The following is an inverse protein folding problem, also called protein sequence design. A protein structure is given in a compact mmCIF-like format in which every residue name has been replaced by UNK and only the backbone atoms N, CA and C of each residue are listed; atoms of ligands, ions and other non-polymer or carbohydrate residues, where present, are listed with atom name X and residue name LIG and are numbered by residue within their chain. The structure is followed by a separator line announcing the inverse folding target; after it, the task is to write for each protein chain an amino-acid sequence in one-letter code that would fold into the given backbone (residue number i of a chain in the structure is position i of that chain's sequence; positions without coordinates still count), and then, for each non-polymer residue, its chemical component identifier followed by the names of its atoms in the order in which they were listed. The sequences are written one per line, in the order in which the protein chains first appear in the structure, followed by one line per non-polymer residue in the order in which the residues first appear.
data_IF_443739722099
#
_entry.id   IF_443739722099
#
_cell.length_a   1.000
_cell.length_b   1.000
_cell.length_c   1.000
_cell.angle_alpha   90.00
_cell.angle_beta   90.00
_cell.angle_gamma   90.00
#
_symmetry.space_group_name_H-M   'P 1'
#
loop_
_entity.id
_entity.type
_entity.pdbx_description
1 polymer ?
#
# COMPACT_ATOMS: atom_id res chain seq x y z
N UNK A 1 14.55 -9.26 -7.52
CA UNK A 1 15.92 -9.44 -7.53
C UNK A 1 17.08 -8.74 -6.81
N UNK A 2 17.78 -8.42 -6.07
CA UNK A 2 19.09 -7.38 -6.29
C UNK A 2 20.14 -8.58 -5.80
N UNK A 3 21.25 -8.23 -6.29
CA UNK A 3 22.61 -9.00 -6.35
C UNK A 3 23.49 -7.92 -5.58
N UNK A 4 23.92 -8.59 -4.26
CA UNK A 4 25.03 -7.58 -4.11
C UNK A 4 26.40 -8.26 -3.95
N UNK A 5 27.74 -7.74 -4.17
CA UNK A 5 28.52 -8.32 -4.18
C UNK A 5 28.70 -7.78 -2.92
N UNK A 6 30.71 -8.33 -2.44
CA UNK A 6 31.54 -8.16 -1.07
C UNK A 6 31.63 -6.55 -0.54
N UNK A 7 32.02 -6.27 -1.73
CA UNK A 7 32.03 -4.35 -1.82
C UNK A 7 30.49 -3.62 -1.31
N UNK A 8 29.56 -4.24 -1.18
CA UNK A 8 28.06 -3.77 -1.17
C UNK A 8 27.62 -3.02 -2.32
N UNK A 9 27.70 -3.29 -3.58
CA UNK A 9 27.80 -3.08 -4.54
C UNK A 9 26.29 -3.61 -4.97
N UNK A 10 25.34 -2.86 -5.90
CA UNK A 10 24.26 -3.26 -6.41
C UNK A 10 24.22 -3.90 -7.53
N UNK A 11 24.04 -4.80 -8.30
CA UNK A 11 23.68 -5.05 -10.05
C UNK A 11 22.44 -5.59 -9.87
N UNK A 12 21.50 -4.90 -10.90
CA UNK A 12 20.71 -4.89 -11.07
C UNK A 12 20.59 -5.14 -12.57
N UNK A 13 20.28 -6.21 -13.30
CA UNK A 13 20.32 -6.20 -14.66
C UNK A 13 20.11 -4.87 -15.71
N UNK A 14 21.15 -4.84 -16.86
CA UNK A 14 21.05 -3.66 -17.94
C UNK A 14 19.57 -3.75 -18.41
N UNK A 15 18.74 -3.88 -18.28
CA UNK A 15 17.63 -3.49 -18.41
C UNK A 15 16.80 -2.37 -17.66
N UNK A 16 17.51 -2.33 -16.46
CA UNK A 16 16.88 -1.22 -15.79
C UNK A 16 17.80 0.40 -16.66
N UNK A 17 18.73 0.33 -16.92
CA UNK A 17 19.32 1.72 -18.02
C UNK A 17 18.25 2.11 -18.68
N UNK A 18 17.70 1.40 -19.64
CA UNK A 18 16.40 2.04 -20.20
C UNK A 18 15.09 2.12 -19.54
N UNK A 19 14.84 1.73 -18.52
CA UNK A 19 13.66 2.56 -17.42
C UNK A 19 13.95 3.99 -16.90
N UNK A 20 15.66 4.26 -16.34
CA UNK A 20 15.84 5.20 -15.75
C UNK A 20 15.67 6.22 -16.87
N UNK A 21 15.99 5.93 -18.36
CA UNK A 21 15.62 7.46 -19.13
C UNK A 21 14.25 7.52 -19.18
N UNK A 22 13.06 7.00 -19.38
CA UNK A 22 12.01 6.79 -18.95
C UNK A 22 11.47 7.42 -17.74
N UNK A 23 12.05 7.86 -16.92
CA UNK A 23 12.17 8.31 -15.48
C UNK A 23 11.29 7.57 -14.68
N UNK A 24 11.65 5.98 -14.28
CA UNK A 24 11.55 5.26 -13.63
C UNK A 24 12.73 5.54 -12.74
N UNK A 25 12.29 5.97 -11.18
CA UNK A 25 13.53 6.06 -10.15
C UNK A 25 14.18 4.69 -9.99
N UNK A 26 15.47 4.71 -9.88
CA UNK A 26 15.97 3.34 -9.93
C UNK A 26 16.40 3.24 -8.43
N UNK A 27 16.22 1.94 -7.81
CA UNK A 27 16.63 1.45 -6.50
C UNK A 27 18.18 2.74 -6.60
N UNK A 28 19.05 2.83 -7.66
CA UNK A 28 20.09 3.84 -7.40
C UNK A 28 20.16 5.08 -6.68
N UNK A 29 18.82 5.50 -7.54
CA UNK A 29 18.76 7.10 -7.09
C UNK A 29 18.55 6.98 -5.22
N UNK A 30 18.30 6.13 -4.80
CA UNK A 30 18.32 5.92 -2.93
C UNK A 30 20.40 5.49 -2.70
N UNK A 31 20.63 6.51 -2.47
CA UNK A 31 22.35 6.89 -2.72
C UNK A 31 23.32 5.34 -2.23
N UNK A 32 24.16 5.55 -2.64
CA UNK A 32 25.61 4.74 -2.12
C UNK A 32 25.27 4.02 -0.15
N UNK A 33 25.05 4.30 0.00
CA UNK A 33 24.80 4.49 1.71
C UNK A 33 24.15 3.42 1.90
N UNK A 34 24.05 2.20 1.55
CA UNK A 34 23.33 0.89 2.04
C UNK A 34 24.34 -0.50 1.91
N UNK A 35 24.84 -0.90 2.48
CA UNK A 35 26.20 -1.44 3.29
C UNK A 35 25.13 -3.12 2.60
N UNK A 36 25.97 -3.85 2.48
CA UNK A 36 25.01 -5.14 2.53
C UNK A 36 24.64 -5.46 3.57
N UNK A 37 25.01 -5.68 5.17
CA UNK A 37 24.64 -5.44 6.36
C UNK A 37 23.28 -4.53 6.66
N UNK A 38 23.50 -3.23 5.84
CA UNK A 38 22.23 -2.60 6.04
C UNK A 38 20.93 -2.80 5.35
N UNK A 39 21.37 -3.30 4.15
CA UNK A 39 20.20 -3.49 3.09
C UNK A 39 19.58 -5.03 3.91
N UNK A 40 20.30 -5.75 4.47
CA UNK A 40 19.70 -7.19 5.52
C UNK A 40 19.02 -6.70 6.67
N UNK A 41 19.56 -5.75 7.41
CA UNK A 41 18.64 -4.90 8.26
C UNK A 41 17.21 -4.51 7.84
N UNK A 42 17.32 -3.59 7.09
CA UNK A 42 16.19 -3.03 6.14
C UNK A 42 15.31 -4.45 5.87
N UNK A 43 15.71 -5.32 5.25
CA UNK A 43 14.60 -6.18 4.81
C UNK A 43 14.06 -7.11 5.99
N UNK A 44 14.98 -7.54 7.07
CA UNK A 44 14.01 -7.99 7.89
C UNK A 44 13.03 -7.58 8.54
N UNK A 45 13.63 -5.72 8.93
CA UNK A 45 12.52 -4.86 9.41
C UNK A 45 11.28 -5.17 8.21
N UNK A 46 11.57 -4.42 7.58
CA UNK A 46 10.13 -4.17 6.34
C UNK A 46 9.58 -5.29 5.74
N UNK A 47 10.11 -6.41 5.75
CA UNK A 47 8.91 -7.64 5.24
C UNK A 47 8.68 -8.51 6.07
N UNK A 48 7.67 -8.93 6.34
CA UNK A 48 6.78 -9.62 7.47
C UNK A 48 6.26 -10.81 7.21
N UNK A 49 6.36 -11.23 6.27
CA UNK A 49 5.15 -12.05 5.45
C UNK A 49 5.89 -12.97 4.26
N UNK A 50 7.14 -13.18 3.67
CA UNK A 50 7.33 -14.57 3.05
C UNK A 50 8.68 -14.80 3.87
N UNK A 51 8.83 -15.84 4.10
CA UNK A 51 10.12 -16.29 4.80
C UNK A 51 10.70 -16.41 3.56
N UNK A 52 11.89 -15.56 3.13
CA UNK A 52 13.44 -15.20 2.23
C UNK A 52 13.67 -16.45 1.67
N UNK A 53 13.41 -16.85 0.95
CA UNK A 53 14.18 -17.19 -0.42
C UNK A 53 15.42 -17.19 -1.02
N UNK A 54 16.17 -16.52 -0.16
CA UNK A 54 17.68 -15.85 0.01
C UNK A 54 18.38 -17.05 0.10
N UNK A 55 19.65 -17.34 -0.81
CA UNK A 55 20.75 -17.75 -0.20
C UNK A 55 22.01 -17.04 -0.74
N UNK A 56 22.80 -17.05 0.37
CA UNK A 56 24.64 -16.65 0.27
C UNK A 56 24.78 -17.46 -0.98
N UNK A 57 25.64 -17.08 -1.81
CA UNK A 57 25.95 -17.61 -3.25
C UNK A 57 27.43 -17.31 -3.20
N UNK A 58 28.37 -18.24 -2.04
CA UNK A 58 29.64 -18.67 -2.38
C UNK A 58 30.21 -18.69 -3.89
N UNK A 59 30.65 -17.79 -4.19
CA UNK A 59 31.37 -17.85 -5.34
C UNK A 59 32.80 -17.21 -6.03
N UNK A 60 33.84 -18.06 -6.78
CA UNK A 60 34.53 -17.24 -7.35
C UNK A 60 34.44 -16.74 -8.71
N UNK A 61 33.17 -16.67 -9.15
CA UNK A 61 32.70 -16.28 -10.39
C UNK A 61 32.62 -14.87 -10.67
N UNK A 62 32.97 -14.49 -11.33
CA UNK A 62 31.96 -13.09 -11.99
C UNK A 62 30.34 -12.61 -11.86
N UNK A 63 30.35 -11.73 -11.10
CA UNK A 63 29.11 -11.37 -11.10
C UNK A 63 28.46 -11.69 -12.26
N UNK A 64 28.51 -11.35 -13.42
CA UNK A 64 27.67 -11.49 -14.77
C UNK A 64 27.59 -12.93 -14.83
N UNK A 65 28.48 -14.19 -14.75
CA UNK A 65 28.20 -15.42 -14.87
C UNK A 65 27.24 -15.98 -13.83
N UNK A 66 27.60 -15.27 -12.41
CA UNK A 66 26.66 -15.87 -11.38
C UNK A 66 24.84 -15.50 -11.98
N UNK A 67 24.99 -14.32 -12.32
CA UNK A 67 23.16 -13.92 -12.69
C UNK A 67 22.77 -14.73 -13.76
N UNK A 68 23.61 -14.77 -14.89
CA UNK A 68 22.96 -15.27 -16.16
C UNK A 68 23.00 -17.09 -15.48
N UNK A 69 23.54 -17.73 -14.73
CA UNK A 69 23.21 -18.75 -13.91
C UNK A 69 22.16 -18.97 -13.13
N UNK A 70 21.93 -17.97 -12.31
CA UNK A 70 20.36 -18.13 -11.27
C UNK A 70 19.06 -18.03 -12.61
N UNK A 71 19.30 -16.86 -13.44
CA UNK A 71 18.17 -16.76 -14.22
C UNK A 71 18.48 -17.76 -15.41
N UNK A 72 19.20 -19.09 -15.80
CA UNK A 72 18.84 -20.08 -16.23
C UNK A 72 18.35 -21.15 -15.59
N UNK A 73 18.83 -21.15 -14.14
CA UNK A 73 18.22 -22.32 -13.29
C UNK A 73 16.55 -22.23 -12.87
N UNK A 74 16.39 -20.59 -12.75
CA UNK A 74 15.75 -20.29 -12.35
C UNK A 74 14.01 -20.82 -13.67
N UNK A 75 14.53 -20.64 -14.51
CA UNK A 75 13.80 -21.21 -15.73
C UNK A 75 13.77 -22.37 -15.87
N UNK A 76 14.62 -22.88 -15.51
CA UNK A 76 14.95 -24.45 -15.67
C UNK A 76 14.11 -25.49 -14.88
N UNK A 77 13.74 -24.83 -13.71
CA UNK A 77 12.69 -25.15 -12.67
C UNK A 77 11.43 -25.69 -13.00
N UNK A 78 11.37 -27.14 -13.45
CA UNK A 78 9.98 -27.15 -13.40
C UNK A 78 8.83 -26.96 -12.37
N UNK A 79 8.41 -25.18 -12.52
CA UNK A 79 7.57 -24.83 -11.39
C UNK A 79 6.38 -25.55 -10.94
N UNK A 80 6.19 -26.55 -9.81
CA UNK A 80 4.84 -27.54 -9.73
C UNK A 80 3.65 -26.74 -9.70
N UNK A 81 3.16 -27.51 -11.23
CA UNK A 81 1.23 -27.46 -10.97
C UNK A 81 0.66 -27.30 -9.57
N UNK A 82 -0.26 -26.33 -9.29
CA UNK A 82 -0.74 -25.80 -8.32
C UNK A 82 -1.55 -27.34 -7.98
N UNK A 83 -0.83 -27.71 -7.01
CA UNK A 83 -1.98 -29.17 -6.46
C UNK A 83 -2.89 -28.47 -5.62
N UNK A 84 -3.84 -28.65 -5.59
CA UNK A 84 -4.86 -28.18 -5.03
C UNK A 84 -4.63 -28.96 -3.07
N UNK A 85 -5.40 -28.38 -2.75
CA UNK A 85 -4.86 -28.33 -0.69
C UNK A 85 -5.66 -29.88 -1.32
N UNK A 86 -6.82 -30.23 -0.99
CA UNK A 86 -7.32 -31.85 -1.00
C UNK A 86 -6.70 -32.96 -1.17
N UNK A 87 -5.30 -33.47 -0.96
CA UNK A 87 -4.34 -34.59 -0.87
C UNK A 87 -3.16 -34.48 -0.02
N UNK A 88 -3.60 -34.27 0.95
CA UNK A 88 -2.73 -34.48 2.17
C UNK A 88 -3.08 -35.49 2.78
N UNK A 89 -2.47 -36.82 2.81
CA UNK A 89 -2.76 -38.06 3.74
C UNK A 89 -2.36 -37.60 5.04
N UNK A 90 -3.48 -38.17 6.09
CA UNK A 90 -3.11 -37.87 7.17
C UNK A 90 -1.79 -38.73 8.09
N UNK A 91 -0.95 -38.30 8.73
CA UNK A 91 -0.33 -38.22 9.24
C UNK A 91 -0.14 -38.32 11.22
N UNK A 92 -1.03 -39.98 10.80
CA UNK A 92 -0.94 -40.09 12.39
C UNK A 92 0.77 -41.23 13.09
N UNK A 93 0.77 -40.79 14.45
CA UNK A 93 2.19 -41.22 15.17
C UNK A 93 3.48 -39.91 14.81
N UNK A 94 3.20 -39.28 16.04
CA UNK A 94 4.65 -38.84 16.40
C UNK A 94 4.74 -38.49 17.78
N UNK A 95 5.19 -39.83 18.53
CA UNK A 95 5.44 -40.01 20.01
C UNK A 95 5.73 -38.43 20.45
N UNK A 96 5.38 -38.33 22.04
CA UNK A 96 5.08 -37.14 22.94
C UNK A 96 6.56 -36.63 22.64
N UNK A 97 7.14 -35.61 22.27
CA UNK A 97 8.20 -35.04 22.41
C UNK A 97 7.51 -33.33 22.97
N UNK A 98 8.01 -33.35 24.48
CA UNK A 98 7.64 -32.37 25.03
C UNK A 98 8.17 -30.89 24.35
N UNK A 99 6.63 -30.87 23.53
CA UNK A 99 6.60 -29.22 22.83
C UNK A 99 6.98 -28.29 23.72
N UNK A 100 7.96 -27.59 23.24
CA UNK A 100 8.61 -25.99 24.06
C UNK A 100 7.73 -25.11 24.22
N UNK A 101 7.36 -24.51 25.55
CA UNK A 101 6.10 -24.18 25.42
C UNK A 101 5.79 -22.84 24.27
N UNK A 102 4.73 -22.84 23.72
CA UNK A 102 4.52 -21.86 22.41
C UNK A 102 4.94 -20.68 22.76
N UNK A 103 6.47 -19.94 21.89
CA UNK A 103 6.87 -18.72 22.32
C UNK A 103 5.49 -18.33 21.30
N UNK A 104 4.82 -17.64 22.09
CA UNK A 104 3.78 -16.51 21.92
C UNK A 104 3.86 -15.28 20.67
N UNK A 105 3.94 -15.94 19.53
CA UNK A 105 4.66 -14.64 18.36
C UNK A 105 3.88 -13.38 18.86
N UNK A 106 4.47 -12.42 19.11
CA UNK A 106 3.60 -11.37 19.05
C UNK A 106 2.68 -11.23 18.36
N UNK A 107 1.29 -10.98 18.45
CA UNK A 107 0.50 -11.04 17.91
C UNK A 107 0.14 -9.94 16.59
N UNK A 108 0.73 -10.29 15.52
CA UNK A 108 0.60 -9.58 14.27
C UNK A 108 -1.33 -9.33 13.71
N UNK A 109 -1.52 -7.78 13.87
CA UNK A 109 -2.57 -7.22 13.68
C UNK A 109 -3.01 -7.78 12.53
N UNK A 110 -4.69 -7.96 12.36
CA UNK A 110 -5.71 -8.96 11.67
C UNK A 110 -5.33 -7.44 10.33
N UNK A 111 -5.47 -8.49 8.91
CA UNK A 111 -5.00 -7.57 7.43
C UNK A 111 -6.30 -6.57 7.53
N UNK A 112 -7.16 -6.62 7.99
CA UNK A 112 -8.79 -5.69 7.74
C UNK A 112 -8.40 -5.06 8.84
N UNK A 113 -7.85 -4.97 10.05
CA UNK A 113 -7.13 -3.57 10.88
C UNK A 113 -6.67 -2.35 10.47
N UNK A 114 -5.44 -3.17 9.80
CA UNK A 114 -4.16 -2.48 9.30
C UNK A 114 -5.21 -1.83 8.15
N UNK A 115 -5.75 -2.30 7.31
CA UNK A 115 -6.49 -1.59 6.06
C UNK A 115 -7.51 -0.18 6.50
N UNK A 116 -8.24 -0.66 7.64
CA UNK A 116 -8.82 -0.13 8.21
C UNK A 116 -7.97 1.67 8.61
N UNK A 117 -7.56 1.08 9.70
CA UNK A 117 -6.16 1.69 10.05
C UNK A 117 -5.16 3.06 9.74
N UNK A 118 -5.11 2.34 8.12
CA UNK A 118 -4.09 3.48 7.40
C UNK A 118 -4.45 3.80 6.79
N UNK A 119 -6.18 3.76 6.15
CA UNK A 119 -6.94 4.98 5.51
C UNK A 119 -7.49 5.73 6.68
N UNK A 120 -7.68 5.12 7.96
CA UNK A 120 -8.00 6.53 8.52
C UNK A 120 -6.90 7.22 9.12
N UNK A 121 -5.61 7.00 9.17
CA UNK A 121 -4.60 7.95 9.66
C UNK A 121 -3.96 8.59 8.09
N UNK A 122 -4.10 7.99 6.91
CA UNK A 122 -3.59 8.72 5.93
C UNK A 122 -5.03 10.29 5.53
N UNK A 123 -6.09 9.78 5.96
CA UNK A 123 -7.07 10.24 5.65
C UNK A 123 -7.40 11.71 6.88
N UNK A 124 -6.42 11.61 7.84
CA UNK A 124 -6.62 12.38 9.02
C UNK A 124 -5.64 13.05 8.97
N UNK A 125 -4.38 12.97 7.75
CA UNK A 125 -2.96 13.61 7.49
C UNK A 125 -3.32 14.13 6.51
N UNK A 126 -4.26 13.62 5.28
CA UNK A 126 -4.45 14.42 4.09
C UNK A 126 -5.66 15.59 4.86
N UNK A 127 -6.44 15.09 5.51
CA UNK A 127 -7.90 16.74 6.27
C UNK A 127 -6.88 17.53 6.86
N UNK A 128 -5.45 17.37 7.22
CA UNK A 128 -4.74 18.35 8.42
C UNK A 128 -3.70 19.12 7.22
N UNK A 129 -3.43 18.45 6.56
CA UNK A 129 -2.15 18.80 5.18
C UNK A 129 -3.01 18.86 4.16
N UNK A 130 -3.60 19.94 3.41
CA UNK A 130 -4.44 19.29 2.00
C UNK A 130 -3.89 19.51 1.30
N UNK A 131 -3.05 20.04 0.83
CA UNK A 131 -2.16 20.34 -0.13
C UNK A 131 -1.44 18.66 -0.57
N UNK A 132 -1.71 18.13 0.11
CA UNK A 132 -1.02 16.51 0.16
C UNK A 132 -2.50 15.63 -0.23
N UNK A 133 -1.58 14.34 -1.20
CA UNK A 133 -2.80 13.41 -1.61
C UNK A 133 -2.09 12.04 -1.41
N UNK A 134 -3.03 11.40 -0.93
CA UNK A 134 -3.30 10.14 -0.55
C UNK A 134 -2.43 9.25 -2.03
N UNK A 135 -1.55 8.02 -2.08
CA UNK A 135 -1.03 7.23 -3.64
C UNK A 135 -0.88 6.11 -2.75
N UNK A 136 -1.16 5.04 -3.59
CA UNK A 136 -1.03 3.41 -3.73
C UNK A 136 0.18 3.13 -4.00
N UNK A 137 1.36 3.41 -3.66
CA UNK A 137 2.47 2.30 -4.24
C UNK A 137 2.90 1.48 -3.86
N UNK A 138 3.97 0.73 -4.71
CA UNK A 138 4.18 -0.54 -4.28
C UNK A 138 5.68 -0.52 -4.42
N UNK A 139 6.68 -0.06 -3.35
CA UNK A 139 8.05 -0.03 -3.36
C UNK A 139 8.61 -1.40 -3.47
N UNK A 140 9.97 -1.34 -4.10
CA UNK A 140 10.16 -2.79 -4.59
C UNK A 140 10.13 -3.60 -5.33
N UNK A 141 9.27 -2.32 -6.43
CA UNK A 141 8.96 -3.42 -7.22
C UNK A 141 7.60 -4.67 -7.26
N UNK A 142 6.95 -3.99 -6.75
CA UNK A 142 5.69 -4.60 -5.96
C UNK A 142 5.71 -5.62 -4.74
N UNK A 143 6.93 -5.42 -3.79
CA UNK A 143 7.30 -6.49 -2.58
C UNK A 143 6.36 -5.39 -1.57
N UNK A 144 5.32 -4.50 -1.44
CA UNK A 144 4.95 -3.34 -0.53
C UNK A 144 3.73 -2.67 -1.36
N UNK A 145 2.94 -2.50 -0.24
CA UNK A 145 1.64 -2.15 -0.35
C UNK A 145 1.28 -1.19 0.33
N UNK A 146 1.52 0.26 0.12
CA UNK A 146 1.73 1.26 0.94
C UNK A 146 0.25 2.54 0.93
N UNK A 147 0.13 3.00 1.64
CA UNK A 147 -0.58 4.60 1.30
C UNK A 147 0.38 5.26 1.81
N UNK A 148 1.12 6.25 0.44
CA UNK A 148 2.26 6.84 0.67
C UNK A 148 1.28 9.06 0.61
N UNK A 149 1.87 9.60 1.57
CA UNK A 149 0.78 10.93 1.59
C UNK A 149 2.43 11.62 0.73
N UNK A 150 1.79 12.42 -0.41
CA UNK A 150 2.57 12.93 -1.27
C UNK A 150 1.69 14.17 -1.60
N UNK A 151 3.32 15.06 -1.82
CA UNK A 151 3.13 16.70 -2.18
C UNK A 151 2.87 16.39 -3.48
N UNK A 152 2.12 17.05 -4.74
CA UNK A 152 2.82 17.45 -6.43
C UNK A 152 3.97 17.83 -6.31
N UNK A 153 5.00 17.00 -7.60
CA UNK A 153 6.05 17.85 -7.63
C UNK A 153 6.97 17.72 -6.20
N UNK A 154 7.30 16.87 -5.46
CA UNK A 154 7.95 16.70 -4.38
C UNK A 154 8.08 14.93 -4.19
N UNK A 155 9.05 14.39 -3.46
CA UNK A 155 8.98 12.72 -2.91
C UNK A 155 8.08 12.80 -2.58
N UNK A 156 7.45 11.48 -1.93
CA UNK A 156 6.73 11.13 -1.22
C UNK A 156 7.34 11.20 0.32
N UNK A 157 6.58 12.25 1.34
CA UNK A 157 7.27 12.19 2.36
C UNK A 157 6.80 10.84 3.52
N UNK A 158 5.15 10.35 3.76
CA UNK A 158 5.45 9.32 4.61
C UNK A 158 5.10 8.04 3.55
N UNK A 159 5.23 6.38 4.31
CA UNK A 159 4.77 5.46 3.75
C UNK A 159 4.18 4.56 4.87
N UNK A 160 2.83 4.44 4.39
CA UNK A 160 1.91 3.51 5.26
C UNK A 160 2.16 2.29 4.56
N UNK A 161 3.45 0.51 5.29
CA UNK A 161 3.29 -0.29 4.98
C UNK A 161 1.91 -1.14 5.17
N UNK A 162 1.43 -1.22 4.69
CA UNK A 162 0.23 -2.62 5.04
C UNK A 162 0.81 -3.75 5.39
N UNK A 163 1.70 -4.28 4.75
CA UNK A 163 2.39 -5.66 5.12
C UNK A 163 3.98 -5.35 6.20
N UNK A 164 3.82 -3.88 6.24
CA UNK A 164 5.10 -4.10 7.12
C UNK A 164 5.04 -2.88 8.12
N UNK A 165 5.91 -1.61 8.63
CA UNK A 165 5.72 -0.33 9.12
C UNK A 165 5.38 0.75 8.25
N UNK A 166 5.43 1.56 9.44
CA UNK A 166 4.98 3.24 8.97
C UNK A 166 6.43 3.65 8.87
N UNK A 167 6.48 4.41 7.68
CA UNK A 167 7.65 5.00 7.78
C UNK A 167 8.04 6.39 7.31
N UNK A 168 8.96 7.60 7.82
CA UNK A 168 8.86 8.65 7.29
C UNK A 168 10.29 9.24 6.44
N UNK A 169 10.12 9.22 4.86
CA UNK A 169 11.67 9.05 4.48
C UNK A 169 12.28 10.28 4.81
N UNK A 170 11.83 11.47 5.15
CA UNK A 170 12.64 12.34 5.55
C UNK A 170 13.24 12.21 6.95
N UNK A 171 12.83 11.12 7.73
CA UNK A 171 13.55 11.04 9.04
C UNK A 171 13.73 8.92 9.23
N UNK A 172 15.01 8.64 8.50
CA UNK A 172 15.55 7.57 9.10
C UNK A 172 14.88 6.63 10.26
N UNK A 173 15.21 7.40 11.31
CA UNK A 173 15.02 6.71 12.57
C UNK A 173 13.16 6.70 12.91
N UNK A 174 12.63 7.37 12.23
CA UNK A 174 11.29 7.14 12.83
C UNK A 174 10.41 5.72 12.03
N UNK A 175 10.24 5.19 12.91
CA UNK A 175 9.13 3.92 12.16
C UNK A 175 8.26 3.64 13.49
N UNK A 176 6.81 2.97 13.15
CA UNK A 176 5.76 2.49 13.16
C UNK A 176 5.99 1.40 13.48
N UNK A 177 5.88 0.15 14.39
CA UNK A 177 4.79 -1.12 13.93
C UNK A 177 3.11 -0.81 14.01
N UNK A 178 2.56 -1.15 13.24
CA UNK A 178 0.86 -1.27 13.65
C UNK A 178 0.71 -1.94 14.90
N UNK A 179 1.37 -2.74 15.43
CA UNK A 179 1.40 -3.48 16.84
C UNK A 179 1.10 -1.83 17.73
N UNK A 180 2.04 -1.24 17.73
CA UNK A 180 2.38 0.45 18.56
C UNK A 180 1.34 0.95 18.17
N UNK A 181 1.20 1.19 16.79
CA UNK A 181 -0.05 1.76 16.30
C UNK A 181 -1.62 2.03 17.14
N UNK A 182 -1.80 0.23 16.52
CA UNK A 182 -3.09 -0.14 17.48
C UNK A 182 -3.24 -0.39 19.20
N UNK A 183 -2.31 0.00 19.60
CA UNK A 183 -2.17 -0.12 21.27
C UNK A 183 -2.22 1.48 21.58
N UNK A 184 -1.96 2.30 20.66
CA UNK A 184 -1.61 4.04 21.58
C UNK A 184 -2.58 4.05 21.81
N UNK A 185 -3.28 4.61 23.11
CA UNK A 185 -4.24 5.23 23.77
C UNK A 185 -5.05 6.18 22.78
N UNK A 186 -4.66 7.41 22.26
CA UNK A 186 -4.90 8.43 21.43
C UNK A 186 -4.58 7.88 20.03
N UNK A 187 -6.13 7.88 19.80
CA UNK A 187 -6.35 7.59 18.06
C UNK A 187 -5.21 8.92 17.63
N UNK A 188 -5.65 9.86 17.83
CA UNK A 188 -4.38 10.80 17.09
C UNK A 188 -2.74 10.63 17.37
N UNK A 189 -2.47 9.48 18.35
CA UNK A 189 -0.93 9.36 18.95
C UNK A 189 0.24 9.54 17.44
N UNK A 190 -0.65 8.71 16.39
CA UNK A 190 0.24 8.16 15.52
C UNK A 190 0.21 9.17 14.74
N UNK A 191 -0.96 9.63 14.60
CA UNK A 191 -0.95 10.73 12.95
C UNK A 191 0.13 12.02 13.76
N UNK A 192 0.15 12.81 15.11
CA UNK A 192 1.13 13.43 15.57
C UNK A 192 2.23 12.48 15.08
N UNK A 193 2.91 11.90 15.90
CA UNK A 193 4.26 11.20 15.72
C UNK A 193 4.85 11.39 14.48
N UNK A 194 3.61 11.27 13.55
CA UNK A 194 4.21 11.00 11.75
C UNK A 194 4.79 12.50 11.41
N UNK A 195 3.17 13.19 11.72
CA UNK A 195 3.50 14.69 11.67
C UNK A 195 4.57 15.98 12.24
N UNK A 196 5.18 15.22 13.41
CA UNK A 196 6.45 15.82 14.09
C UNK A 196 7.88 14.85 13.11
N UNK A 197 7.76 14.11 13.13
CA UNK A 197 8.86 12.86 12.18
C UNK A 197 9.01 13.96 10.86
N UNK A 198 7.33 14.44 10.07
CA UNK A 198 7.52 14.34 8.71
C UNK A 198 7.85 15.99 8.86
N UNK A 199 7.79 17.15 9.80
CA UNK A 199 7.73 17.96 10.15
C UNK A 199 6.47 18.99 9.06
N UNK A 200 5.48 18.14 9.31
CA UNK A 200 4.11 18.66 9.03
C UNK A 200 3.79 19.60 10.04
N UNK A 201 4.07 20.86 9.70
CA UNK A 201 3.42 22.19 10.91
C UNK A 201 1.80 22.37 10.51
N UNK A 202 0.82 22.31 11.30
CA UNK A 202 -0.28 22.97 11.19
C UNK A 202 -0.30 24.58 11.35
N UNK A 203 -0.60 25.22 10.31
CA UNK A 203 -0.55 26.90 10.34
C UNK A 203 -1.43 27.10 11.25
N UNK A 204 -2.67 26.38 11.74
CA UNK A 204 -3.41 27.10 12.21
C UNK A 204 -4.74 26.39 12.88
N UNK A 205 -5.81 26.47 12.74
CA UNK A 205 -7.03 25.67 12.95
C UNK A 205 -6.97 24.58 12.12
N UNK A 206 -7.60 23.63 12.14
CA UNK A 206 -7.89 22.33 11.19
C UNK A 206 -8.53 23.17 10.02
N UNK A 207 -8.01 23.15 8.84
CA UNK A 207 -8.79 23.00 7.64
C UNK A 207 -10.05 22.86 7.26
N UNK A 208 -10.78 23.18 6.78
CA UNK A 208 -12.12 23.09 5.39
C UNK A 208 -12.19 21.58 5.16
N UNK A 209 -12.98 21.43 5.22
CA UNK A 209 -12.93 19.15 4.42
C UNK A 209 -13.17 19.95 3.22
N UNK A 210 -12.57 19.70 2.34
CA UNK A 210 -12.24 19.57 0.46
C UNK A 210 -13.20 18.50 -0.04
N UNK A 211 -13.62 18.54 -1.65
CA UNK A 211 -13.97 17.27 -2.42
C UNK A 211 -13.50 16.02 -2.16
N UNK A 212 -11.76 16.77 -2.34
CA UNK A 212 -10.87 15.27 -1.88
C UNK A 212 -10.72 14.69 -0.60
N UNK A 213 -10.78 15.69 0.47
CA UNK A 213 -10.48 15.31 1.86
C UNK A 213 -11.93 14.32 2.23
N UNK A 214 -12.91 14.70 1.70
CA UNK A 214 -14.27 14.18 1.74
C UNK A 214 -14.43 12.73 1.01
N UNK A 215 -13.75 12.07 -0.02
CA UNK A 215 -13.66 10.92 -0.59
C UNK A 215 -12.54 10.17 0.39
N UNK A 216 -11.29 10.63 0.53
CA UNK A 216 -10.46 10.16 1.97
C UNK A 216 -11.32 9.72 3.35
N UNK A 217 -12.02 10.63 3.79
CA UNK A 217 -12.84 10.34 4.64
C UNK A 217 -14.04 9.41 4.67
N UNK A 218 -14.36 9.63 3.54
CA UNK A 218 -15.54 8.67 2.86
C UNK A 218 -14.84 6.95 2.80
N UNK A 219 -13.63 7.16 2.64
CA UNK A 219 -13.22 5.38 2.15
C UNK A 219 -12.76 5.35 3.92
N UNK A 220 -12.16 5.97 4.68
CA UNK A 220 -11.56 5.58 6.05
C UNK A 220 -12.86 5.30 6.78
N UNK A 221 -14.22 5.70 6.81
CA UNK A 221 -15.40 5.70 6.95
C UNK A 221 -15.85 4.43 7.37
N UNK A 222 -16.42 4.11 5.93
CA UNK A 222 -16.51 2.78 5.45
C UNK A 222 -15.93 1.97 5.77
N UNK A 223 -14.70 1.56 5.68
CA UNK A 223 -13.65 0.48 6.14
C UNK A 223 -14.02 0.28 7.56
N UNK A 224 -13.96 1.39 8.30
CA UNK A 224 -14.17 1.14 9.52
C UNK A 224 -15.09 0.97 10.23
N UNK A 225 -16.43 1.04 9.64
CA UNK A 225 -18.03 0.47 9.69
C UNK A 225 -17.93 -1.02 9.30
N UNK A 226 -16.62 -1.75 8.28
CA UNK A 226 -16.62 -2.88 7.76
C UNK A 226 -15.94 -3.68 8.55
N UNK A 227 -15.03 -3.76 9.27
CA UNK A 227 -14.26 -4.10 10.29
C UNK A 227 -14.28 -5.25 10.70
N UNK A 228 -16.12 -5.64 11.21
CA UNK A 228 -16.21 -6.87 11.97
C UNK A 228 -17.24 -7.52 10.25
N UNK A 229 -17.43 -7.10 9.59
CA UNK A 229 -18.46 -8.07 8.24
C UNK A 229 -17.81 -9.09 7.79
N UNK A 230 -18.36 -9.63 7.65
CA UNK A 230 -17.55 -11.30 7.09
C UNK A 230 -17.09 -11.23 5.84
N UNK A 231 -17.18 -10.32 4.63
CA UNK A 231 -16.32 -10.27 3.28
C UNK A 231 -15.81 -9.31 4.22
N UNK A 232 -14.25 -9.48 3.10
CA UNK A 232 -12.75 -8.31 3.31
C UNK A 232 -13.58 -6.79 2.26
N UNK A 233 -12.88 -6.31 3.13
CA UNK A 233 -13.24 -4.86 2.48
C UNK A 233 -11.85 -4.35 2.41
N UNK A 234 -11.81 -3.56 1.34
CA UNK A 234 -10.64 -2.84 1.02
C UNK A 234 -10.84 -1.91 -0.20
N UNK A 235 -10.29 -0.87 0.14
CA UNK A 235 -9.52 0.27 -1.21
C UNK A 235 -8.30 0.55 -1.80
N UNK A 236 -8.40 0.14 -3.00
CA UNK A 236 -7.37 -0.12 -4.03
C UNK A 236 -7.39 1.38 -5.11
N UNK A 237 -5.75 2.01 -5.34
CA UNK A 237 -6.24 2.88 -6.59
C UNK A 237 -6.57 1.53 -7.80
N UNK A 238 -7.03 2.60 -8.88
CA UNK A 238 -6.95 2.09 -10.23
C UNK A 238 -6.02 1.64 -10.53
N UNK A 239 -4.95 2.71 -10.55
CA UNK A 239 -3.16 2.66 -10.93
C UNK A 239 -2.63 2.04 -10.00
N UNK A 240 -1.86 0.79 -10.88
CA UNK A 240 -0.95 -0.23 -10.38
C UNK A 240 0.49 0.80 -10.86
N UNK A 241 0.90 1.17 -9.92
CA UNK A 241 2.17 1.39 -9.69
C UNK A 241 3.62 0.03 -9.69
N UNK A 242 3.67 -0.53 -10.99
CA UNK A 242 4.43 -1.44 -10.55
C UNK A 242 5.60 -1.48 -12.12
N UNK A 243 6.68 -1.48 -11.72
CA UNK A 243 7.34 -1.53 -12.86
C UNK A 243 7.55 -2.49 -14.02
N UNK A 244 6.67 -3.40 -13.62
CA UNK A 244 6.65 -4.47 -14.95
C UNK A 244 5.50 -4.80 -16.02
N UNK A 245 4.73 -3.64 -16.20
CA UNK A 245 3.83 -3.61 -17.15
C UNK A 245 3.73 -2.06 -17.42
N UNK A 246 3.17 -2.56 -18.87
CA UNK A 246 3.03 -1.01 -19.46
C UNK A 246 1.47 -0.58 -19.35
N UNK A 247 0.95 -1.75 -19.40
CA UNK A 247 -0.70 -1.31 -19.16
C UNK A 247 -0.96 -1.33 -17.16
N UNK A 248 -0.78 -0.36 -16.80
CA UNK A 248 -0.56 0.14 -15.24
C UNK A 248 -2.24 0.23 -14.88
N UNK A 249 -2.79 -0.24 -15.20
CA UNK A 249 -4.38 -0.40 -14.69
C UNK A 249 -4.78 -1.40 -14.31
N UNK A 250 -5.64 -1.54 -13.37
CA UNK A 250 -6.64 -2.75 -12.33
C UNK A 250 -7.64 -3.11 -13.10
N UNK A 251 -8.57 -2.18 -13.83
CA UNK A 251 -8.98 -2.32 -14.81
C UNK A 251 -10.69 -2.23 -13.91
N UNK A 252 -10.88 -1.71 -13.01
CA UNK A 252 -12.00 -1.29 -11.78
C UNK A 252 -12.73 -0.50 -12.51
N UNK A 253 -12.17 0.63 -13.49
CA UNK A 253 -12.86 1.69 -14.37
C UNK A 253 -14.03 0.99 -15.23
N UNK A 254 -13.69 -0.13 -15.64
CA UNK A 254 -14.24 -0.87 -16.94
C UNK A 254 -15.57 -1.33 -15.97
N UNK A 255 -15.77 -1.44 -15.02
CA UNK A 255 -17.17 -1.67 -14.44
C UNK A 255 -17.99 -0.90 -14.06
N UNK A 256 -17.63 0.50 -14.38
CA UNK A 256 -18.17 1.38 -13.65
C UNK A 256 -17.86 2.49 -15.19
N UNK A 257 -19.09 2.97 -16.21
CA UNK A 257 -18.72 3.43 -17.48
C UNK A 257 -19.00 4.88 -16.96
N UNK A 258 -19.50 5.48 -15.47
CA UNK A 258 -19.72 6.81 -15.68
C UNK A 258 -18.41 7.36 -15.04
N UNK A 259 -17.73 6.64 -14.13
CA UNK A 259 -16.30 6.91 -13.75
C UNK A 259 -15.23 6.78 -15.03
N UNK A 260 -15.13 5.55 -15.83
CA UNK A 260 -14.24 5.75 -17.03
C UNK A 260 -14.63 6.92 -17.52
N UNK A 261 -16.09 7.10 -17.75
CA UNK A 261 -16.35 9.02 -18.52
C UNK A 261 -15.22 9.95 -17.90
N UNK A 262 -15.45 10.09 -16.46
CA UNK A 262 -14.99 11.13 -16.06
C UNK A 262 -13.56 11.06 -15.67
N UNK A 263 -12.98 9.78 -15.60
CA UNK A 263 -11.98 9.47 -15.58
C UNK A 263 -10.91 10.27 -16.76
N UNK A 264 -11.50 10.44 -18.48
CA UNK A 264 -10.86 11.04 -19.82
C UNK A 264 -10.92 12.39 -19.71
N UNK A 265 -11.83 12.71 -18.34
CA UNK A 265 -11.91 14.55 -18.37
C UNK A 265 -10.85 15.11 -17.27
N UNK A 266 -10.54 13.60 -16.04
CA UNK A 266 -9.97 14.04 -14.93
C UNK A 266 -8.65 14.98 -15.16
N UNK A 267 -8.92 16.10 -13.97
CA UNK A 267 -7.02 17.29 -14.26
C UNK A 267 -6.06 16.12 -14.13
N UNK A 268 -5.19 16.42 -14.33
CA UNK A 268 -3.57 15.69 -13.91
C UNK A 268 -3.35 16.41 -12.86
N UNK A 269 -4.11 16.40 -11.79
CA UNK A 269 -3.36 16.34 -10.46
C UNK A 269 -2.88 14.81 -9.85
N UNK A 270 -1.54 14.73 -10.37
CA UNK A 270 -0.78 13.62 -9.70
C UNK A 270 0.51 13.01 -10.14
N UNK A 271 1.18 12.11 -10.40
CA UNK A 271 1.85 11.42 -11.01
C UNK A 271 1.62 12.27 -12.61
N UNK A 272 2.16 13.12 -13.12
CA UNK A 272 2.13 13.54 -14.84
C UNK A 272 1.57 12.33 -15.65
N UNK A 273 0.74 12.48 -16.37
CA UNK A 273 0.28 11.65 -17.45
C UNK A 273 -0.81 10.44 -16.57
N UNK A 274 -0.96 10.61 -15.41
CA UNK A 274 -1.69 9.43 -14.74
C UNK A 274 -3.04 9.82 -14.34
N UNK A 275 -3.93 10.14 -15.23
CA UNK A 275 -5.60 10.72 -14.50
C UNK A 275 -6.05 9.28 -13.88
N UNK A 276 -6.24 7.90 -14.12
CA UNK A 276 -6.96 7.19 -13.43
C UNK A 276 -6.07 6.99 -11.80
N UNK A 277 -4.87 7.26 -11.52
CA UNK A 277 -4.68 7.74 -9.97
C UNK A 277 -5.44 8.43 -9.16
N UNK A 278 -6.32 8.60 -9.58
CA UNK A 278 -6.98 9.95 -9.08
C UNK A 278 -8.82 9.23 -8.86
N UNK A 279 -8.77 7.75 -8.89
CA UNK A 279 -9.85 7.15 -8.87
C UNK A 279 -9.63 5.83 -7.92
N UNK A 280 -10.24 5.66 -6.36
CA UNK A 280 -10.02 4.31 -5.62
C UNK A 280 -11.70 3.61 -5.91
N UNK A 281 -11.06 2.21 -5.76
CA UNK A 281 -11.96 1.39 -6.19
C UNK A 281 -12.35 0.75 -4.78
N UNK A 282 -13.66 1.09 -4.04
CA UNK A 282 -13.99 0.03 -2.84
C UNK A 282 -14.29 -0.64 -3.52
N UNK A 283 -13.40 -2.47 -2.47
CA UNK A 283 -13.33 -3.47 -2.67
C UNK A 283 -14.17 -4.22 -1.64
N UNK A 284 -14.96 -5.14 -2.43
CA UNK A 284 -15.78 -6.43 -1.05
C UNK A 284 -15.66 -7.75 -2.12
N UNK A 285 -14.87 -8.55 -0.81
CA UNK A 285 -13.94 -10.07 -1.22
C UNK A 285 -13.19 -10.03 -2.79
N UNK A 286 -12.11 -8.67 -3.00
CA UNK A 286 -11.64 -8.53 -3.82
C UNK A 286 -12.86 -7.82 -5.01
N UNK A 287 -13.58 -8.09 -5.03
CA UNK A 287 -14.75 -7.69 -6.16
C UNK A 287 -15.03 -5.93 -5.79
N UNK A 288 -14.66 -5.27 -7.48
CA UNK A 288 -15.27 -3.35 -7.12
C UNK A 288 -16.62 -3.23 -7.14
N UNK A 289 -17.38 -3.27 -5.51
CA UNK A 289 -18.62 -2.42 -5.89
C UNK A 289 -18.91 -1.05 -6.10
N UNK A 290 -17.87 -0.06 -6.01
CA UNK A 290 -17.76 1.12 -6.25
C UNK A 290 -16.72 1.81 -6.58
N UNK A 291 -16.22 3.06 -7.33
CA UNK A 291 -15.55 3.62 -7.54
C UNK A 291 -16.14 5.01 -6.98
N UNK A 292 -14.64 5.68 -6.21
CA UNK A 292 -14.50 6.79 -5.83
C UNK A 292 -13.07 7.86 -6.35
N UNK A 293 -13.77 8.95 -7.03
CA UNK A 293 -12.62 9.69 -7.45
C UNK A 293 -12.44 10.78 -6.27
N UNK A 294 -11.36 11.42 -6.33
CA UNK A 294 -10.66 12.53 -5.70
C UNK A 294 -11.19 13.41 -5.69
N UNK A 295 -12.10 13.90 -6.79
CA UNK A 295 -13.15 15.23 -6.97
C UNK A 295 -14.53 14.49 -6.19
N UNK A 296 -14.18 14.10 -5.23
CA UNK A 296 -15.42 13.25 -4.00
C UNK A 296 -16.37 13.50 -4.83
N UNK A 297 -16.45 12.11 -5.88
CA UNK A 297 -17.60 11.54 -6.22
C UNK A 297 -17.92 10.28 -6.13
N UNK A 298 -18.95 9.86 -5.95
CA UNK A 298 -18.90 8.19 -5.46
C UNK A 298 -19.68 8.09 -6.53
N UNK A 299 -19.37 6.22 -7.60
CA UNK A 299 -19.86 6.07 -9.01
C UNK A 299 -20.66 4.40 -8.10
N UNK A 300 -21.19 4.28 -8.09
CA UNK A 300 -22.12 2.72 -7.60
C UNK A 300 -23.03 2.52 -9.71
N UNK A 301 -23.25 1.37 -9.50
CA UNK A 301 -24.46 0.96 -9.95
C UNK A 301 -25.95 1.52 -9.89
N UNK A 302 -26.27 2.05 -8.67
CA UNK A 302 -27.38 2.18 -8.36
C UNK A 302 -26.94 4.14 -8.73
N UNK A 303 -26.11 4.37 -9.63
CA UNK A 303 -26.10 5.46 -9.40
C UNK A 303 -24.80 6.56 -9.23
N UNK A 304 -24.47 8.29 -9.07
CA UNK A 304 -23.73 8.80 -8.89
C UNK A 304 -23.79 9.77 -7.98
N UNK A 305 -22.82 10.12 -6.91
CA UNK A 305 -23.34 10.88 -5.68
C UNK A 305 -22.28 11.94 -5.46
N UNK A 306 -22.70 13.15 -5.34
CA UNK A 306 -21.63 14.04 -5.20
C UNK A 306 -21.50 14.11 -3.61
N UNK A 307 -20.33 13.85 -2.95
CA UNK A 307 -20.24 13.57 -1.62
C UNK A 307 -20.01 14.73 -0.84
N UNK A 308 -19.72 15.93 -1.60
CA UNK A 308 -19.74 17.25 -1.10
C UNK A 308 -21.25 17.94 -0.92
N UNK A 309 -21.79 17.53 -1.64
CA UNK A 309 -23.48 18.17 -1.80
C UNK A 309 -24.53 17.33 -0.44
N UNK A 310 -24.11 16.01 -0.57
CA UNK A 310 -24.40 15.12 0.67
C UNK A 310 -23.94 15.30 1.47
N UNK A 311 -22.33 15.75 2.27
CA UNK A 311 -22.08 15.85 3.47
C UNK A 311 -22.69 17.48 3.89
N UNK A 312 -23.07 18.52 2.86
CA UNK A 312 -23.34 19.80 3.44
C UNK A 312 -25.15 19.25 3.79
N UNK A 313 -26.06 18.57 3.09
CA UNK A 313 -27.18 18.10 3.08
C UNK A 313 -27.65 17.35 4.22
N UNK A 314 -26.61 16.84 4.73
CA UNK A 314 -26.92 15.93 6.28
C UNK A 314 -26.18 16.56 7.52
N UNK A 315 -25.68 17.83 7.38
CA UNK A 315 -24.71 18.50 8.68
C UNK A 315 -23.74 18.34 8.76
N UNK A 316 -22.91 18.45 7.58
CA UNK A 316 -21.27 17.62 7.68
C UNK A 316 -21.55 16.86 8.57
N UNK A 317 -21.98 15.97 8.25
CA UNK A 317 -21.13 14.13 8.96
C UNK A 317 -21.00 13.47 8.06
N UNK A 318 -19.75 12.74 8.16
CA UNK A 318 -19.21 11.60 7.08
C UNK A 318 -20.15 10.52 7.13
N UNK A 319 -20.34 10.31 8.41
CA UNK A 319 -20.92 8.90 9.32
C UNK A 319 -22.17 8.92 8.48
N UNK A 320 -22.94 10.19 8.35
CA UNK A 320 -24.44 9.99 7.49
C UNK A 320 -24.06 10.13 6.12
N UNK A 321 -23.08 10.40 5.59
CA UNK A 321 -23.00 10.33 4.15
C UNK A 321 -22.59 8.85 3.76
N UNK A 322 -21.82 8.03 4.52
CA UNK A 322 -21.64 7.01 4.27
C UNK A 322 -22.75 6.27 4.79
N UNK A 323 -23.75 6.29 5.46
CA UNK A 323 -24.97 5.63 5.84
C UNK A 323 -25.88 6.04 4.79
N UNK A 324 -25.97 7.36 3.86
CA UNK A 324 -27.23 7.48 3.21
C UNK A 324 -26.14 6.69 1.56
N UNK A 325 -25.54 6.93 1.64
CA UNK A 325 -24.40 6.67 0.16
C UNK A 325 -24.11 4.99 -0.14
N UNK A 326 -24.10 4.29 1.00
CA UNK A 326 -23.77 3.03 1.22
C UNK A 326 -24.42 1.87 2.20
N UNK A 327 -25.87 2.73 2.78
CA UNK A 327 -26.24 2.14 3.55
C UNK A 327 -26.81 0.56 3.66
N UNK A 328 -26.99 0.08 2.39
CA UNK A 328 -27.38 -1.19 1.73
C UNK A 328 -25.78 -2.11 2.11
N UNK A 329 -24.95 -1.72 2.48
CA UNK A 329 -23.77 -2.74 3.01
C UNK A 329 -23.37 -2.97 4.29
N UNK A 330 -24.17 -2.01 4.76
CA UNK A 330 -23.83 -2.05 6.52
C UNK A 330 -24.69 -3.01 7.25
N UNK A 331 -24.71 -3.93 6.74
CA UNK A 331 -25.94 -4.79 7.03
C UNK A 331 -25.09 -6.52 8.42
#
# INVERSE_FOLDING_TARGET
MGIWNEDGECHYPVSTGALQAKGAQSFADRGNAHTYETWLAMREETTSTYGANWSPIDTNQPMEVVIESMVAEFLAVEHPTLTHVADVPDIHDAEDVDEPAPVVAPATPAMRRIISESWWIASELATRHPEHLIWEMHPGGGMYDCLALWKPGEDPSVQLNRAGSLHVLTSTDFHLSWSDVLADQSPHGPVKAIEEAARLTLGGSRPSSTRRTLAYRFIATLLRLQLHDRHTWDARNEFLDSVWNHDNLRGYLGRFPAAAEAARTAPEIGLPGEPQSHFWAILRDEEPVAIISIDGVLYRDSGTFDLMAEYQAVGRSITHVVAKCAGDWLH
#
